data_IF_965344285193
#
_entry.id   IF_965344285193
#
_cell.length_a   1.000
_cell.length_b   1.000
_cell.length_c   1.000
_cell.angle_alpha   90.00
_cell.angle_beta   90.00
_cell.angle_gamma   90.00
#
_symmetry.space_group_name_H-M   'P 1'
#
loop_
_entity.id
_entity.type
_entity.pdbx_description
1 polymer ?
#
# COMPACT_ATOMS: atom_id res chain seq x y z
N UNK A 1 -27.27 -9.31 10.83
CA UNK A 1 -27.58 -7.91 10.30
C UNK A 1 -26.15 -7.80 9.91
N UNK A 2 -25.66 -7.33 8.30
CA UNK A 2 -24.22 -7.11 8.38
C UNK A 2 -23.90 -5.73 7.60
N UNK A 3 -22.64 -4.99 8.02
CA UNK A 3 -22.43 -3.73 8.17
C UNK A 3 -21.56 -3.71 6.88
N UNK A 4 -21.69 -3.13 6.24
CA UNK A 4 -20.51 -2.62 5.26
C UNK A 4 -20.03 -1.41 5.31
N UNK A 5 -18.53 -1.09 5.12
CA UNK A 5 -17.86 0.59 4.57
C UNK A 5 -16.91 0.41 3.95
N UNK A 6 -16.13 1.39 3.49
CA UNK A 6 -14.75 1.57 2.71
C UNK A 6 -14.42 2.76 3.41
N UNK A 7 -12.97 2.44 3.45
CA UNK A 7 -12.22 2.88 3.99
C UNK A 7 -11.36 3.44 2.65
N UNK A 8 -10.75 5.09 3.31
CA UNK A 8 -9.44 5.50 2.35
C UNK A 8 -8.73 6.54 3.04
N UNK A 9 -7.44 6.93 3.07
CA UNK A 9 -6.65 7.97 3.17
C UNK A 9 -7.24 9.08 2.33
N UNK A 10 -6.80 10.43 1.87
CA UNK A 10 -6.37 11.58 1.19
C UNK A 10 -5.89 12.24 1.95
N UNK A 11 -4.92 13.24 1.22
CA UNK A 11 -4.06 14.00 1.36
C UNK A 11 -5.07 15.39 1.23
N UNK A 12 -4.57 16.41 2.22
CA UNK A 12 -5.19 17.80 2.64
C UNK A 12 -5.89 18.05 1.47
N UNK A 13 -5.45 18.18 0.28
CA UNK A 13 -6.24 18.86 -1.26
C UNK A 13 -7.34 17.77 -1.64
N UNK A 14 -7.67 16.68 -1.00
CA UNK A 14 -8.89 15.60 -1.24
C UNK A 14 -7.99 14.50 -2.35
N UNK A 15 -6.58 14.51 -2.25
CA UNK A 15 -5.79 13.79 -3.53
C UNK A 15 -6.38 12.08 -2.78
N UNK A 16 -6.66 10.63 -3.87
CA UNK A 16 -6.75 9.53 -3.08
C UNK A 16 -5.46 9.36 -2.33
N UNK A 17 -5.19 8.71 -1.18
CA UNK A 17 -3.70 8.50 -1.05
C UNK A 17 -3.58 6.66 -0.94
N UNK A 18 -4.24 6.49 0.23
CA UNK A 18 -4.34 4.85 0.44
C UNK A 18 -6.03 4.21 0.68
N UNK A 19 -6.25 3.27 0.10
CA UNK A 19 -7.06 2.40 0.77
C UNK A 19 -7.22 0.95 0.51
N UNK A 20 -7.83 0.35 0.52
CA UNK A 20 -8.01 -1.47 0.97
C UNK A 20 -7.03 -1.96 0.17
N UNK A 21 -7.46 -1.91 -1.49
CA UNK A 21 -6.36 -2.42 -2.52
C UNK A 21 -5.19 -2.00 -2.87
N UNK A 22 -4.96 -0.85 -1.99
CA UNK A 22 -3.41 -0.25 -2.15
C UNK A 22 -2.57 -0.62 -0.68
N UNK A 23 -3.41 -0.64 0.61
CA UNK A 23 -3.09 -1.37 1.59
C UNK A 23 -2.63 -2.39 1.36
N UNK A 24 -3.34 -3.42 0.92
CA UNK A 24 -3.01 -4.87 0.49
C UNK A 24 -2.11 -4.88 -0.11
N UNK A 25 -1.58 -3.89 -1.41
CA UNK A 25 -0.15 -4.24 -1.80
C UNK A 25 1.00 -3.60 -1.13
N UNK A 26 0.59 -2.96 -0.37
CA UNK A 26 1.55 -2.56 0.51
C UNK A 26 2.24 -3.54 1.92
N UNK A 27 1.12 -4.53 2.55
CA UNK A 27 1.36 -5.57 3.21
C UNK A 27 1.98 -6.66 1.94
N UNK A 28 1.52 -6.54 1.16
CA UNK A 28 2.26 -7.76 -0.08
C UNK A 28 3.66 -7.48 -0.10
N UNK A 29 4.48 -6.07 -0.35
CA UNK A 29 5.70 -5.73 -0.70
C UNK A 29 6.58 -6.20 0.88
N UNK A 30 5.67 -5.53 2.04
CA UNK A 30 6.57 -5.91 2.82
C UNK A 30 7.08 -7.44 3.61
N UNK A 31 5.53 -8.32 2.88
CA UNK A 31 5.51 -9.81 3.22
C UNK A 31 6.21 -10.30 2.15
N UNK A 32 6.71 -10.26 0.72
CA UNK A 32 7.15 -10.64 -0.12
C UNK A 32 9.19 -10.07 -0.86
N UNK A 33 9.20 -8.80 -0.39
CA UNK A 33 10.53 -8.11 -0.61
C UNK A 33 10.58 -7.87 -1.97
N UNK A 34 9.80 -7.54 -2.83
CA UNK A 34 9.66 -7.47 -3.98
C UNK A 34 8.09 -6.74 -4.52
N UNK A 35 8.03 -6.11 -5.37
CA UNK A 35 6.68 -5.45 -6.10
C UNK A 35 6.36 -6.24 -7.26
N UNK A 36 7.38 -7.19 -8.02
CA UNK A 36 6.51 -8.60 -9.08
C UNK A 36 5.95 -9.89 -8.14
N UNK A 37 6.45 -9.87 -7.14
CA UNK A 37 6.07 -11.18 -5.93
C UNK A 37 4.46 -10.37 -4.72
N UNK A 38 4.51 -9.11 -5.16
CA UNK A 38 3.29 -8.79 -4.62
C UNK A 38 2.15 -8.82 -5.32
N UNK A 39 2.49 -7.91 -6.62
CA UNK A 39 1.71 -8.03 -7.41
C UNK A 39 1.11 -9.43 -8.05
N UNK A 40 2.00 -11.06 -8.16
CA UNK A 40 1.40 -11.46 -8.12
C UNK A 40 0.79 -12.73 -7.11
N UNK A 41 1.35 -12.52 -5.53
CA UNK A 41 0.69 -12.66 -5.14
C UNK A 41 -0.90 -11.70 -4.74
N UNK A 42 -1.26 -10.93 -5.34
CA UNK A 42 -2.33 -10.24 -5.29
C UNK A 42 -3.11 -10.49 -7.13
N UNK A 43 -2.52 -11.18 -8.03
CA UNK A 43 -3.52 -11.26 -8.69
C UNK A 43 -3.55 -10.48 -9.89
N UNK A 44 -2.65 -9.13 -9.32
CA UNK A 44 -2.69 -8.43 -10.51
C UNK A 44 -1.02 -8.00 -11.54
N UNK A 45 -1.46 -7.32 -12.52
CA UNK A 45 0.11 -6.94 -13.40
C UNK A 45 1.02 -6.51 -12.35
N UNK A 46 2.15 -6.78 -12.73
CA UNK A 46 3.00 -5.18 -12.13
C UNK A 46 3.27 -4.05 -12.47
N UNK A 47 2.66 -3.51 -14.01
CA UNK A 47 2.13 -2.41 -14.23
C UNK A 47 1.44 -1.65 -13.82
N UNK A 48 0.20 -2.30 -13.00
CA UNK A 48 -0.91 -2.27 -12.29
C UNK A 48 -0.53 -1.69 -10.89
N UNK A 49 0.47 -2.72 -10.36
CA UNK A 49 0.79 -2.58 -8.85
C UNK A 49 1.84 -1.25 -8.86
N UNK A 50 2.99 -1.19 -9.79
CA UNK A 50 3.66 0.18 -9.58
C UNK A 50 2.82 1.32 -10.28
N UNK A 51 1.64 1.53 -10.92
CA UNK A 51 0.91 2.43 -11.32
C UNK A 51 0.42 3.03 -9.78
N UNK A 52 -0.49 1.86 -9.09
CA UNK A 52 -0.69 2.14 -7.82
C UNK A 52 0.57 2.92 -7.07
N UNK A 53 1.60 2.44 -6.44
CA UNK A 53 2.58 3.11 -5.86
C UNK A 53 2.59 4.23 -6.33
N UNK A 54 3.07 4.41 -7.56
CA UNK A 54 3.18 5.82 -7.78
C UNK A 54 2.21 6.96 -7.20
N UNK A 55 0.92 6.40 -7.96
CA UNK A 55 0.06 7.39 -7.78
C UNK A 55 -0.28 7.54 -6.14
N UNK A 56 -0.02 6.47 -5.53
CA UNK A 56 0.01 7.11 -4.07
C UNK A 56 1.24 7.63 -3.77
N UNK A 57 2.24 7.60 -4.38
CA UNK A 57 3.76 8.93 -4.11
C UNK A 57 3.43 10.13 -4.72
N UNK A 58 3.13 10.19 -5.45
CA UNK A 58 2.55 11.83 -6.23
C UNK A 58 2.03 12.30 -5.13
N UNK A 59 0.65 11.59 -4.62
CA UNK A 59 -0.07 12.23 -3.85
C UNK A 59 -0.39 12.77 -2.71
N UNK A 60 0.88 11.57 -1.78
CA UNK A 60 1.10 11.95 -0.68
C UNK A 60 2.50 12.79 -0.54
N UNK A 61 2.69 13.27 -1.56
CA UNK A 61 4.21 13.66 -1.75
C UNK A 61 5.71 13.33 -1.13
N UNK A 62 5.60 11.62 -0.89
CA UNK A 62 7.03 11.14 0.00
C UNK A 62 6.66 10.15 -1.08
N UNK A 63 7.82 9.57 -0.84
CA UNK A 63 8.22 8.08 -1.11
C UNK A 63 7.94 6.77 -0.31
N UNK A 64 7.45 5.87 -1.08
CA UNK A 64 6.53 5.07 0.15
C UNK A 64 7.13 3.96 -0.04
N UNK A 65 7.71 3.73 -1.41
CA UNK A 65 8.12 1.89 -1.49
C UNK A 65 10.10 2.65 -2.11
N UNK A 66 10.89 2.13 -1.41
CA UNK A 66 12.32 2.35 -2.01
C UNK A 66 12.21 0.74 -3.04
N UNK A 67 13.14 0.67 -3.96
CA UNK A 67 14.13 -0.01 -4.73
C UNK A 67 15.21 0.00 -4.62
N UNK A 68 15.42 -1.12 -5.26
CA UNK A 68 17.28 -1.32 -5.03
C UNK A 68 17.32 -2.13 -6.64
N UNK A 69 17.93 -1.48 -8.10
CA UNK A 69 17.77 -2.08 -9.19
C UNK A 69 18.51 -3.13 -8.99
N UNK A 70 17.93 -4.43 -9.90
CA UNK A 70 18.68 -5.49 -9.70
C UNK A 70 19.81 -6.17 -10.23
N UNK A 71 20.60 -6.46 -9.52
CA UNK A 71 22.00 -7.00 -10.61
C UNK A 71 21.78 -8.21 -10.46
N UNK A 72 22.65 -9.54 -10.41
CA UNK A 72 22.91 -10.86 -10.50
C UNK A 72 22.13 -11.38 -9.38
N UNK A 73 21.45 -10.45 -8.68
CA UNK A 73 20.93 -11.37 -7.35
C UNK A 73 19.53 -10.83 -7.19
N UNK A 74 19.01 -10.45 -8.13
CA UNK A 74 17.70 -9.59 -8.11
C UNK A 74 17.06 -8.36 -7.81
N UNK A 75 15.95 -7.89 -8.15
CA UNK A 75 15.82 -6.32 -7.18
C UNK A 75 15.01 -6.69 -6.20
N UNK A 76 14.83 -5.92 -5.17
CA UNK A 76 14.43 -5.56 -3.74
C UNK A 76 13.18 -4.48 -4.15
N UNK A 77 12.08 -4.69 -3.17
CA UNK A 77 11.07 -3.30 -2.82
C UNK A 77 10.69 -3.51 -1.67
N UNK A 78 11.22 -2.26 -0.23
CA UNK A 78 11.01 -2.45 0.70
C UNK A 78 10.02 -1.26 1.08
N UNK A 79 9.29 -1.10 2.25
CA UNK A 79 8.63 -0.06 2.19
C UNK A 79 9.55 1.32 3.05
N UNK A 80 9.39 2.44 2.70
CA UNK A 80 10.36 3.26 3.83
C UNK A 80 9.69 3.57 4.79
N UNK A 81 10.55 4.56 5.60
CA UNK A 81 9.81 4.88 7.13
C UNK A 81 8.33 5.30 6.92
N UNK A 82 8.05 5.85 5.77
CA UNK A 82 6.83 7.04 5.55
C UNK A 82 5.69 6.15 4.65
N UNK A 83 6.29 4.98 4.40
CA UNK A 83 5.55 3.95 3.81
C UNK A 83 4.57 2.89 4.97
N UNK A 84 5.40 2.83 5.55
CA UNK A 84 5.30 1.84 6.96
C UNK A 84 4.08 2.83 7.73
N UNK A 85 4.93 3.80 8.23
CA UNK A 85 3.72 4.86 8.73
C UNK A 85 2.50 5.41 8.26
N UNK A 86 2.42 5.03 6.86
CA UNK A 86 1.12 5.53 6.26
C UNK A 86 0.18 4.68 6.11
N UNK A 87 0.91 2.73 6.02
CA UNK A 87 0.09 1.47 6.43
C UNK A 87 -0.05 1.50 7.67
N UNK A 88 0.45 1.60 8.61
CA UNK A 88 0.19 1.40 10.22
C UNK A 88 -1.06 2.78 10.60
N UNK A 89 -0.82 3.58 9.98
CA UNK A 89 -2.55 4.63 10.19
C UNK A 89 -3.72 4.15 9.44
N UNK A 90 -3.03 3.31 8.35
CA UNK A 90 -4.80 3.06 7.97
C UNK A 90 -5.19 1.67 8.60
N UNK A 91 -4.19 0.67 9.12
CA UNK A 91 -4.55 -0.45 9.97
C UNK A 91 -5.35 -0.34 11.39
N UNK A 92 -4.44 1.19 11.89
CA UNK A 92 -5.02 1.27 13.08
C UNK A 92 -6.56 1.82 12.36
N UNK A 93 -6.86 2.68 11.75
CA UNK A 93 -8.15 3.07 11.38
C UNK A 93 -9.02 2.14 11.12
N UNK A 94 -8.87 1.00 10.21
CA UNK A 94 -9.42 0.04 9.79
C UNK A 94 -9.86 -0.86 11.25
N UNK A 95 -9.02 -1.40 11.89
CA UNK A 95 -9.35 -2.13 12.96
C UNK A 95 -10.02 -1.25 14.37
N UNK A 96 -10.37 0.13 14.59
CA UNK A 96 -10.76 0.69 15.21
C UNK A 96 -12.06 0.59 14.76
N UNK A 97 -12.66 0.65 13.59
CA UNK A 97 -13.67 1.10 12.91
C UNK A 97 -14.33 -0.63 13.45
N UNK A 98 -13.83 -1.72 12.91
CA UNK A 98 -13.87 -3.07 13.38
C UNK A 98 -14.51 -3.05 14.25
N UNK A 99 -13.90 -2.98 15.20
CA UNK A 99 -14.04 -3.13 16.60
C UNK A 99 -15.32 -2.90 16.54
N UNK A 100 -15.88 -1.65 16.25
CA UNK A 100 -16.99 -0.47 16.75
C UNK A 100 -18.35 -1.15 15.72
N UNK A 101 -17.92 -1.51 14.68
CA UNK A 101 -18.86 -2.37 14.06
C UNK A 101 -19.17 -3.93 14.83
N UNK A 102 -18.79 -5.00 15.72
CA UNK A 102 -18.85 -5.98 16.20
C UNK A 102 -19.75 -5.96 17.57
#
# INVERSE_FOLDING_TARGET
MKARYKLWLESEDGKFILGEGTAELLHAIEKKGTISEAARLLNISYAHAWRKIRDIEKNSGKQIVERMKGGKTGGSSELTPEGKSLLEKYDRLKNSIETMLI
#
